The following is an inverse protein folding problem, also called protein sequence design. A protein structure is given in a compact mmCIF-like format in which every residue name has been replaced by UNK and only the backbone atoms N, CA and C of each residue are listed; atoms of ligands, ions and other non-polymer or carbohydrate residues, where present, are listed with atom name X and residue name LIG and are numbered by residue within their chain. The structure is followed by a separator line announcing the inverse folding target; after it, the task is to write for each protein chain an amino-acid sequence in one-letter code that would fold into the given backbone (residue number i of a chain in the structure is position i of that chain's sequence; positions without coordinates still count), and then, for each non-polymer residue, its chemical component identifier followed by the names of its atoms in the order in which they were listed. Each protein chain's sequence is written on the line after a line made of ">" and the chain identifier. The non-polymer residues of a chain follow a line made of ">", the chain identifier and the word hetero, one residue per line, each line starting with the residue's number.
data_IF_167619630479
#
_entry.id   IF_167619630479
#
_cell.length_a   1.000
_cell.length_b   1.000
_cell.length_c   1.000
_cell.angle_alpha   90.00
_cell.angle_beta   90.00
_cell.angle_gamma   90.00
#
_symmetry.space_group_name_H-M   'P 1'
#
loop_
_entity.id
_entity.type
_entity.pdbx_description
1 polymer ?
#
# COMPACT_ATOMS: atom_id res chain seq x y z
N UNK A 1 -18.54 -9.39 6.39
CA UNK A 1 -18.47 -10.42 7.29
C UNK A 1 -17.79 -11.28 6.50
N UNK A 2 -16.66 -11.80 6.61
CA UNK A 2 -15.94 -12.81 6.28
C UNK A 2 -15.25 -14.08 7.12
N UNK A 3 -15.74 -15.06 6.74
CA UNK A 3 -15.70 -16.25 7.90
C UNK A 3 -14.66 -17.64 7.22
N UNK A 4 -13.51 -17.35 7.57
CA UNK A 4 -12.16 -18.55 7.23
C UNK A 4 -11.56 -19.45 8.30
N UNK A 5 -12.10 -21.17 8.23
CA UNK A 5 -11.92 -21.90 9.08
C UNK A 5 -10.44 -22.47 8.34
N UNK A 6 -9.70 -22.57 9.57
CA UNK A 6 -8.15 -23.01 9.31
C UNK A 6 -8.02 -23.81 10.60
N UNK A 7 -7.92 -25.39 9.28
CA UNK A 7 -8.11 -26.48 9.94
C UNK A 7 -6.76 -27.18 10.46
N UNK A 8 -5.53 -26.99 10.19
CA UNK A 8 -4.21 -27.39 10.78
C UNK A 8 -3.54 -26.12 10.97
N UNK A 9 -3.61 -25.78 12.18
CA UNK A 9 -2.04 -24.92 12.78
C UNK A 9 -2.01 -25.68 14.00
N UNK A 10 -0.80 -25.06 14.74
CA UNK A 10 -0.05 -26.11 15.84
C UNK A 10 -0.68 -26.24 17.02
N UNK A 11 -1.73 -25.60 17.28
CA UNK A 11 -2.49 -25.90 18.37
C UNK A 11 -3.97 -26.14 18.00
N UNK A 12 -4.53 -26.73 16.86
CA UNK A 12 -5.52 -27.30 16.39
C UNK A 12 -6.40 -26.24 16.04
N UNK A 13 -7.87 -26.78 15.65
CA UNK A 13 -8.04 -25.78 14.21
C UNK A 13 -9.03 -24.15 14.61
N UNK A 14 -8.88 -23.46 14.11
CA UNK A 14 -9.23 -22.36 14.50
C UNK A 14 -10.81 -21.61 13.55
N UNK A 15 -11.23 -20.38 13.89
CA UNK A 15 -12.31 -19.72 13.16
C UNK A 15 -11.79 -18.60 12.83
N UNK A 16 -11.32 -18.12 11.71
CA UNK A 16 -11.25 -16.54 11.55
C UNK A 16 -12.45 -15.92 11.27
N UNK A 17 -12.78 -14.72 11.66
CA UNK A 17 -14.03 -13.82 10.95
C UNK A 17 -13.35 -12.80 10.95
N UNK A 18 -13.41 -12.34 9.73
CA UNK A 18 -13.03 -10.72 9.04
C UNK A 18 -14.27 -9.55 9.25
N UNK A 19 -13.86 -8.79 9.94
CA UNK A 19 -15.10 -7.47 9.87
C UNK A 19 -14.39 -6.29 8.87
N UNK A 20 -15.37 -6.69 7.82
CA UNK A 20 -15.10 -6.13 6.98
C UNK A 20 -15.70 -4.46 7.45
N UNK A 21 -15.18 -2.97 7.76
CA UNK A 21 -15.81 -1.70 8.37
C UNK A 21 -15.24 -0.64 7.11
N UNK A 22 -15.74 0.19 6.94
CA UNK A 22 -15.81 1.21 6.37
C UNK A 22 -15.06 2.55 7.05
N UNK A 23 -14.17 2.81 7.52
CA UNK A 23 -13.40 3.90 8.11
C UNK A 23 -13.70 5.12 8.01
N UNK A 24 -14.09 5.30 6.58
CA UNK A 24 -14.10 6.52 6.04
C UNK A 24 -12.77 7.41 6.25
N UNK A 25 -12.78 8.18 6.90
CA UNK A 25 -11.64 9.15 6.65
C UNK A 25 -10.89 9.12 8.14
N UNK A 26 -11.28 8.07 8.72
CA UNK A 26 -10.19 7.66 9.68
C UNK A 26 -9.20 6.92 9.26
N UNK A 27 -7.92 6.56 10.09
CA UNK A 27 -7.18 5.20 9.85
C UNK A 27 -8.30 4.17 9.97
N UNK A 28 -8.83 3.98 11.46
CA UNK A 28 -9.42 2.99 11.73
C UNK A 28 -9.31 2.56 12.81
N UNK A 29 -8.17 1.76 13.23
CA UNK A 29 -7.60 0.99 13.97
C UNK A 29 -8.58 0.65 15.34
N UNK A 30 -8.44 2.09 16.43
CA UNK A 30 -9.27 2.31 17.58
C UNK A 30 -11.02 1.87 16.93
N UNK A 31 -11.68 2.13 16.33
CA UNK A 31 -12.98 1.93 15.89
C UNK A 31 -13.11 0.28 15.50
N UNK A 32 -12.40 -0.14 14.77
CA UNK A 32 -11.93 -1.40 14.44
C UNK A 32 -12.04 -2.50 15.90
N UNK A 33 -10.79 -1.98 16.26
CA UNK A 33 -10.62 -3.24 17.71
C UNK A 33 -11.47 -3.32 18.32
N UNK A 34 -12.52 -1.85 18.76
CA UNK A 34 -13.52 -1.73 19.76
C UNK A 34 -15.04 -2.73 19.33
N UNK A 35 -15.00 -2.47 17.62
CA UNK A 35 -16.02 -3.45 16.99
C UNK A 35 -15.81 -4.64 17.35
N UNK A 36 -14.86 -4.57 17.06
CA UNK A 36 -14.40 -6.68 17.53
C UNK A 36 -14.81 -7.41 18.92
N UNK A 37 -13.85 -6.31 19.64
CA UNK A 37 -14.28 -6.19 21.41
C UNK A 37 -15.83 -6.50 21.55
N UNK A 38 -16.67 -5.62 21.42
CA UNK A 38 -18.21 -5.90 21.15
C UNK A 38 -18.61 -7.02 21.12
N UNK A 39 -18.04 -7.28 19.84
CA UNK A 39 -18.96 -8.88 18.77
C UNK A 39 -18.35 -10.02 19.83
N UNK A 40 -17.60 -9.96 20.08
CA UNK A 40 -16.88 -10.92 21.13
C UNK A 40 -17.68 -12.11 21.72
N UNK A 41 -18.68 -11.60 22.75
CA UNK A 41 -19.71 -12.58 23.44
C UNK A 41 -20.84 -13.14 22.74
N UNK A 42 -20.83 -12.10 21.48
CA UNK A 42 -22.04 -12.84 20.82
C UNK A 42 -21.83 -13.83 19.66
N UNK A 43 -20.19 -13.94 18.91
CA UNK A 43 -19.19 -14.68 18.45
C UNK A 43 -19.08 -16.01 19.06
N UNK A 44 -18.97 -15.65 20.65
CA UNK A 44 -18.44 -17.19 21.43
C UNK A 44 -20.42 -17.80 22.32
N UNK A 45 -21.21 -16.93 21.65
CA UNK A 45 -22.50 -17.79 21.98
C UNK A 45 -22.94 -18.20 20.94
N UNK A 46 -22.43 -17.89 19.46
CA UNK A 46 -22.86 -18.57 18.22
C UNK A 46 -21.97 -19.87 18.48
N UNK A 47 -21.17 -19.37 18.42
CA UNK A 47 -19.75 -20.58 18.10
C UNK A 47 -19.28 -21.78 19.35
N UNK A 48 -19.69 -21.16 20.29
CA UNK A 48 -19.53 -22.02 21.56
C UNK A 48 -18.38 -22.13 21.86
N UNK A 49 -17.27 -21.26 20.77
CA UNK A 49 -15.71 -21.57 21.27
C UNK A 49 -15.43 -20.23 22.25
N UNK A 50 -14.15 -20.00 21.91
CA UNK A 50 -13.36 -19.24 22.97
C UNK A 50 -13.02 -17.94 22.04
N UNK A 51 -12.81 -16.78 22.05
CA UNK A 51 -12.28 -15.81 21.39
C UNK A 51 -11.15 -15.34 21.85
N UNK A 52 -10.10 -15.22 21.23
CA UNK A 52 -8.48 -15.27 21.47
C UNK A 52 -8.29 -13.39 21.40
N UNK A 53 -8.07 -13.51 20.02
CA UNK A 53 -7.47 -12.15 19.29
C UNK A 53 -8.88 -11.47 18.91
N UNK A 54 -8.68 -9.78 18.72
CA UNK A 54 -9.75 -9.00 18.96
C UNK A 54 -8.86 -7.78 18.04
N UNK A 55 -8.37 -7.89 17.14
CA UNK A 55 -7.37 -6.70 16.66
C UNK A 55 -7.66 -6.80 15.01
N UNK A 56 -7.75 -5.46 14.55
CA UNK A 56 -7.54 -5.27 13.26
C UNK A 56 -6.18 -5.83 12.35
N UNK A 57 -6.42 -6.07 11.10
CA UNK A 57 -5.09 -6.52 10.17
C UNK A 57 -4.73 -5.48 9.53
N UNK A 58 -3.37 -5.65 9.59
CA UNK A 58 -2.36 -3.79 8.77
C UNK A 58 -2.70 -4.86 7.17
N UNK A 59 -3.00 -5.98 7.13
CA UNK A 59 -2.78 -6.69 5.55
C UNK A 59 -4.99 -5.57 4.84
N UNK A 60 -4.99 -4.27 4.93
CA UNK A 60 -6.14 -4.00 4.21
C UNK A 60 -6.19 -4.13 3.18
N UNK A 61 -6.62 -5.30 2.20
CA UNK A 61 -6.57 -5.44 0.89
C UNK A 61 -8.08 -5.44 0.65
N UNK A 62 -8.97 -4.91 1.17
CA UNK A 62 -10.29 -4.29 0.48
C UNK A 62 -9.94 -2.87 0.44
N UNK A 63 -8.97 -1.91 1.03
CA UNK A 63 -8.87 -0.73 1.25
C UNK A 63 -7.60 -0.15 0.42
N UNK A 64 -7.52 -0.17 -0.93
CA UNK A 64 -6.67 -0.20 -1.83
C UNK A 64 -6.79 1.21 -2.10
N UNK A 65 -5.49 1.98 -2.91
CA UNK A 65 -5.39 3.09 -3.89
C UNK A 65 -4.40 2.51 -5.29
N UNK A 66 -4.74 3.65 -6.18
CA UNK A 66 -4.29 3.27 -7.72
C UNK A 66 -3.66 4.36 -7.84
N UNK A 67 -2.55 4.33 -8.68
CA UNK A 67 -2.26 5.40 -9.24
C UNK A 67 -1.71 4.43 -10.24
N UNK A 68 -1.61 5.43 -11.87
CA UNK A 68 -1.41 4.81 -13.35
C UNK A 68 -0.74 6.43 -13.86
N UNK A 69 0.34 6.12 -14.69
CA UNK A 69 0.59 7.67 -15.27
C UNK A 69 1.30 6.79 -16.51
N UNK A 70 1.45 7.77 -17.12
CA UNK A 70 2.33 7.89 -19.29
C UNK A 70 3.21 9.11 -19.04
N UNK A 71 4.44 8.72 -19.42
CA UNK A 71 5.50 9.70 -20.21
C UNK A 71 6.01 9.04 -21.20
N UNK A 72 5.54 10.41 -22.00
CA UNK A 72 6.16 9.96 -23.19
C UNK A 72 7.40 9.73 -23.67
N UNK A 73 8.42 8.55 -24.83
CA UNK A 73 9.23 8.35 -24.55
C UNK A 73 9.96 9.71 -24.69
N UNK A 74 10.29 10.05 -25.83
CA UNK A 74 10.62 11.38 -25.66
C UNK A 74 10.77 12.98 -24.71
N UNK A 75 10.29 12.73 -23.24
CA UNK A 75 10.54 13.15 -22.22
C UNK A 75 11.82 12.58 -21.43
N UNK A 76 12.15 11.05 -21.95
CA UNK A 76 12.91 10.30 -20.86
C UNK A 76 13.73 10.57 -21.57
N UNK A 77 14.54 10.85 -22.30
CA UNK A 77 15.60 11.56 -22.81
C UNK A 77 16.61 11.85 -21.85
N UNK A 78 17.82 11.34 -22.42
CA UNK A 78 19.06 11.58 -21.37
C UNK A 78 20.29 11.71 -21.85
N UNK A 79 21.56 12.07 -21.58
CA UNK A 79 22.91 12.02 -22.21
C UNK A 79 22.74 10.74 -22.34
N UNK A 80 23.30 10.31 -23.35
CA UNK A 80 24.08 9.15 -24.15
C UNK A 80 22.84 7.97 -23.93
N UNK A 81 21.36 8.18 -23.83
CA UNK A 81 20.45 7.29 -23.91
C UNK A 81 18.90 7.94 -24.95
N UNK A 82 18.78 7.44 -25.92
CA UNK A 82 17.63 8.01 -26.23
C UNK A 82 15.91 7.69 -25.42
N UNK A 83 14.86 8.27 -25.68
CA UNK A 83 14.08 7.97 -24.86
C UNK A 83 13.73 7.01 -25.28
N UNK A 84 13.40 5.95 -26.52
CA UNK A 84 12.84 4.23 -26.39
C UNK A 84 14.17 3.24 -25.90
N UNK A 85 15.80 3.69 -25.88
CA UNK A 85 16.42 2.96 -24.68
C UNK A 85 15.63 3.45 -23.33
N UNK A 86 15.67 4.15 -22.60
CA UNK A 86 15.44 4.54 -21.31
C UNK A 86 14.23 3.67 -21.15
N UNK A 87 13.08 3.72 -21.81
CA UNK A 87 11.51 3.08 -21.94
C UNK A 87 12.17 1.54 -21.79
N UNK A 88 12.79 1.21 -22.65
CA UNK A 88 12.89 -0.65 -22.78
C UNK A 88 14.18 -0.75 -21.11
N UNK A 89 14.59 0.13 -21.04
CA UNK A 89 15.84 0.16 -19.93
C UNK A 89 15.01 -0.30 -18.44
N UNK A 90 14.05 0.48 -18.16
CA UNK A 90 12.94 1.05 -17.12
C UNK A 90 12.05 -0.61 -17.23
N UNK A 91 11.27 -0.58 -18.54
CA UNK A 91 10.85 -2.29 -18.39
C UNK A 91 11.26 -3.18 -18.12
N UNK A 92 12.53 -3.58 -18.35
CA UNK A 92 13.56 -4.89 -18.09
C UNK A 92 13.39 -4.55 -16.72
N UNK A 93 14.01 -3.37 -15.93
CA UNK A 93 14.36 -3.62 -14.53
C UNK A 93 12.94 -4.03 -13.61
N UNK A 94 12.03 -3.14 -14.48
CA UNK A 94 10.56 -3.73 -13.92
C UNK A 94 10.25 -4.81 -13.61
N UNK A 95 10.07 -5.81 -15.01
CA UNK A 95 10.05 -7.30 -15.21
C UNK A 95 11.67 -8.10 -13.93
N UNK A 96 12.39 -7.60 -13.94
CA UNK A 96 13.43 -8.12 -13.25
C UNK A 96 12.82 -8.27 -11.12
N UNK A 97 12.06 -6.99 -11.00
CA UNK A 97 11.86 -6.51 -10.10
C UNK A 97 10.12 -7.59 -9.55
N UNK A 98 9.39 -7.92 -10.38
CA UNK A 98 8.40 -8.65 -10.79
C UNK A 98 8.93 -10.53 -10.46
N UNK A 99 10.14 -10.74 -10.89
CA UNK A 99 10.61 -12.18 -11.62
C UNK A 99 11.23 -12.45 -10.16
N UNK A 100 12.25 -11.72 -9.29
CA UNK A 100 12.97 -12.23 -8.59
C UNK A 100 12.49 -11.29 -7.08
N UNK A 101 12.19 -12.33 -6.40
CA UNK A 101 11.96 -11.60 -4.86
C UNK A 101 13.24 -10.96 -4.18
N UNK A 102 14.08 -10.99 -4.42
CA UNK A 102 16.07 -10.26 -3.87
C UNK A 102 15.77 -8.80 -4.33
N UNK A 103 15.43 -8.73 -5.65
CA UNK A 103 15.06 -7.52 -6.27
C UNK A 103 13.88 -6.81 -6.15
N UNK A 104 12.50 -7.16 -5.91
CA UNK A 104 11.37 -6.90 -5.69
C UNK A 104 11.71 -6.51 -3.73
N UNK A 105 12.62 -7.11 -2.88
CA UNK A 105 12.73 -6.40 -1.68
C UNK A 105 13.19 -5.28 -1.45
N UNK A 106 14.26 -4.83 -3.07
CA UNK A 106 15.38 -3.68 -2.78
C UNK A 106 14.05 -2.37 -3.44
N UNK A 107 13.83 -2.70 -4.19
CA UNK A 107 12.34 -2.14 -5.43
C UNK A 107 11.47 -1.73 -4.45
N UNK A 108 10.67 -2.26 -3.46
CA UNK A 108 9.84 -2.04 -2.63
C UNK A 108 9.54 -1.21 -1.51
N UNK A 109 11.25 -1.78 -0.87
CA UNK A 109 11.94 -0.54 -0.06
C UNK A 109 12.07 0.53 -0.97
N UNK A 110 12.75 0.92 -2.01
CA UNK A 110 13.21 2.45 -2.68
C UNK A 110 11.45 2.68 -2.55
N UNK A 111 10.18 2.20 -3.13
CA UNK A 111 8.64 3.18 -2.91
C UNK A 111 8.46 3.63 -1.41
N UNK A 112 8.52 2.34 -1.02
CA UNK A 112 8.54 3.32 0.65
C UNK A 112 8.84 4.24 0.83
N UNK A 113 10.18 4.82 0.30
CA UNK A 113 11.01 5.73 0.47
C UNK A 113 9.79 6.92 0.36
N UNK A 114 9.02 7.30 -0.89
CA UNK A 114 8.40 8.20 -1.35
C UNK A 114 6.84 7.86 0.00
N UNK A 115 6.32 6.77 0.24
CA UNK A 115 5.55 6.71 1.18
C UNK A 115 5.66 7.37 2.63
N UNK A 116 6.70 6.87 3.19
CA UNK A 116 6.79 7.00 4.50
C UNK A 116 6.92 8.53 4.56
N UNK A 117 8.04 9.40 3.32
CA UNK A 117 7.70 10.77 3.97
C UNK A 117 6.63 11.71 4.13
N UNK A 118 5.42 11.23 3.36
CA UNK A 118 4.24 11.77 3.12
C UNK A 118 3.51 11.22 4.56
N UNK A 119 3.66 9.95 4.98
CA UNK A 119 2.62 9.11 5.75
C UNK A 119 3.09 9.51 7.32
N UNK A 120 4.45 9.90 7.36
CA UNK A 120 5.01 10.91 8.78
C UNK A 120 4.53 11.87 8.97
N UNK A 121 4.90 12.82 7.71
CA UNK A 121 4.11 14.36 7.72
C UNK A 121 2.77 14.58 7.79
N UNK A 122 2.40 13.62 7.43
CA UNK A 122 0.50 13.55 7.87
C UNK A 122 0.50 13.04 8.92
N UNK A 123 1.01 12.71 10.07
CA UNK A 123 0.79 12.17 11.17
C UNK A 123 -0.08 10.60 11.05
N UNK A 124 0.40 9.93 10.12
CA UNK A 124 -0.21 8.58 9.91
C UNK A 124 0.85 7.89 9.95
N UNK A 125 0.30 6.31 10.37
CA UNK A 125 1.06 4.96 11.01
C UNK A 125 1.81 4.45 9.80
N UNK A 126 2.97 5.22 9.61
CA UNK A 126 4.22 4.21 8.43
C UNK A 126 4.63 2.75 8.14
N UNK A 127 4.16 2.38 9.82
CA UNK A 127 4.68 0.77 10.21
C UNK A 127 3.62 0.19 9.47
N UNK A 128 2.33 0.75 9.71
CA UNK A 128 1.17 -0.05 9.55
C UNK A 128 1.00 -0.35 7.85
N UNK A 129 1.19 1.02 7.21
CA UNK A 129 1.17 1.42 6.14
C UNK A 129 2.26 0.03 5.38
N UNK A 130 3.68 0.39 5.40
CA UNK A 130 4.43 -0.77 5.53
C UNK A 130 4.19 -2.02 5.06
N UNK A 131 3.86 -2.56 6.76
CA UNK A 131 3.44 -3.83 6.88
C UNK A 131 2.26 -4.44 5.93
N UNK A 132 1.24 -3.58 5.41
CA UNK A 132 0.12 -4.24 4.29
C UNK A 132 0.66 -4.02 2.94
N UNK A 133 1.51 -3.12 2.67
CA UNK A 133 2.23 -2.78 1.28
C UNK A 133 3.07 -4.06 1.20
N UNK A 134 4.05 -4.27 1.74
CA UNK A 134 4.97 -5.50 2.03
C UNK A 134 4.11 -7.01 2.07
N UNK A 135 3.06 -7.36 2.60
CA UNK A 135 1.94 -8.37 2.95
C UNK A 135 1.38 -8.34 1.94
N UNK A 136 1.16 -7.74 0.89
CA UNK A 136 0.18 -7.61 -0.46
C UNK A 136 1.19 -7.52 -1.51
N UNK A 137 2.31 -7.23 -1.50
CA UNK A 137 3.37 -7.76 -2.12
C UNK A 137 3.82 -9.37 -2.24
N UNK A 138 3.41 -10.01 -1.37
CA UNK A 138 3.42 -11.52 -0.89
C UNK A 138 2.03 -12.30 -1.02
N UNK A 139 1.10 -11.68 -1.16
CA UNK A 139 -0.27 -12.10 -1.02
C UNK A 139 -0.63 -13.46 -2.16
N UNK A 140 0.02 -13.16 -3.27
CA UNK A 140 0.54 -14.24 -4.08
C UNK A 140 0.59 -15.32 -4.33
N UNK A 141 1.63 -15.38 -2.91
CA UNK A 141 2.24 -16.80 -2.59
C UNK A 141 3.55 -16.54 -2.88
N UNK A 142 4.53 -15.44 -3.26
CA UNK A 142 5.23 -15.14 -3.72
C UNK A 142 5.82 -13.59 -3.44
N UNK A 143 6.69 -13.69 -3.24
CA UNK A 143 7.27 -11.69 -2.66
C UNK A 143 7.71 -11.05 -3.93
N UNK A 144 6.69 -9.79 -4.66
CA UNK A 144 6.88 -9.43 -5.81
C UNK A 144 6.93 -8.30 -6.15
N UNK A 145 7.18 -7.29 -7.08
CA UNK A 145 6.88 -5.70 -7.51
C UNK A 145 5.47 -4.88 -7.07
N UNK A 146 5.47 -3.96 -5.83
CA UNK A 146 4.32 -3.33 -6.27
C UNK A 146 3.93 -2.61 -7.56
N UNK A 147 5.13 -2.78 -8.27
CA UNK A 147 4.54 -1.41 -9.17
C UNK A 147 4.43 -2.59 -10.69
N UNK A 148 4.47 -2.46 -11.94
CA UNK A 148 4.01 -2.84 -12.77
C UNK A 148 4.29 -1.68 -14.25
N UNK A 149 5.74 -2.32 -14.60
CA UNK A 149 6.23 -1.05 -15.95
C UNK A 149 6.25 -2.08 -17.69
N UNK A 150 5.49 -1.21 -18.31
CA UNK A 150 4.93 -1.56 -19.36
C UNK A 150 5.36 -0.48 -20.53
N UNK A 151 5.51 -0.56 -21.96
CA UNK A 151 5.63 0.11 -23.05
C UNK A 151 4.15 0.03 -23.69
N UNK A 152 3.66 1.04 -23.93
CA UNK A 152 2.58 1.06 -25.14
C UNK A 152 2.61 0.99 -26.28
N UNK A 153 1.69 0.70 -27.24
CA UNK A 153 1.72 0.53 -28.53
C UNK A 153 2.22 1.89 -29.41
N UNK A 154 2.01 3.38 -28.67
CA UNK A 154 3.35 4.30 -28.92
C UNK A 154 4.52 4.52 -28.67
N UNK A 155 5.03 3.38 -28.15
CA UNK A 155 5.92 3.50 -27.42
C UNK A 155 6.49 4.26 -26.51
N UNK A 156 5.49 4.93 -25.86
CA UNK A 156 5.78 5.71 -24.05
C UNK A 156 5.48 4.36 -22.76
N UNK A 157 6.54 4.85 -21.90
CA UNK A 157 6.08 4.27 -20.90
C UNK A 157 4.94 4.24 -20.20
N UNK A 158 4.57 3.45 -19.60
CA UNK A 158 3.07 3.07 -18.81
C UNK A 158 3.62 2.43 -17.24
N UNK A 159 3.30 3.45 -16.23
CA UNK A 159 3.30 2.82 -15.00
C UNK A 159 2.33 2.53 -14.22
N UNK A 160 2.05 1.12 -13.40
CA UNK A 160 1.10 1.56 -12.14
C UNK A 160 1.34 0.93 -10.83
N UNK A 161 0.81 1.64 -9.74
CA UNK A 161 0.96 0.91 -9.17
C UNK A 161 -0.36 0.52 -8.08
N UNK A 162 -1.06 -0.56 -7.48
CA UNK A 162 -1.56 -0.92 -6.30
C UNK A 162 -1.10 -1.41 -5.16
N UNK A 163 -1.95 -1.16 -4.15
CA UNK A 163 -1.52 -1.72 -2.90
C UNK A 163 -3.13 -1.14 -1.70
N UNK A 164 -2.76 -1.58 -0.37
CA UNK A 164 -3.28 -0.97 0.63
C UNK A 164 -2.71 0.17 1.07
N UNK A 165 -3.68 0.68 1.80
CA UNK A 165 -3.52 2.60 1.82
C UNK A 165 -4.57 2.65 3.12
N UNK A 166 -4.12 2.56 4.12
CA UNK A 166 -5.09 2.58 5.82
C UNK A 166 -4.24 3.99 6.43
N UNK A 167 -5.15 5.17 5.55
CA UNK A 167 -4.21 6.36 6.27
C UNK A 167 -5.49 7.03 6.44
N UNK A 168 -5.61 7.89 7.21
CA UNK A 168 -6.69 9.00 7.74
C UNK A 168 -6.36 10.85 7.58
N UNK A 169 -7.43 11.22 7.74
CA UNK A 169 -7.74 12.43 8.28
C UNK A 169 -7.80 13.15 9.00
N UNK A 170 -8.72 12.57 10.00
CA UNK A 170 -9.20 13.03 10.86
C UNK A 170 -8.67 12.05 12.06
N UNK A 171 -8.84 12.64 13.76
CA UNK A 171 -8.67 11.63 14.68
C UNK A 171 -6.78 11.15 14.63
N UNK A 172 -6.34 11.15 16.16
CA UNK A 172 -5.04 10.38 16.19
C UNK A 172 -4.07 11.14 16.33
N UNK A 173 -2.78 11.02 16.08
CA UNK A 173 -1.73 12.49 15.76
C UNK A 173 -2.21 13.61 14.64
N UNK A 174 -2.89 12.99 13.49
CA UNK A 174 -3.07 13.87 12.38
C UNK A 174 -4.13 15.38 13.36
N UNK A 175 -4.92 14.94 14.38
CA UNK A 175 -5.61 16.30 15.02
C UNK A 175 -4.82 16.93 15.69
N UNK A 176 -3.65 16.38 16.19
CA UNK A 176 -3.38 16.68 17.47
C UNK A 176 -1.56 17.93 16.75
N UNK A 177 -1.16 17.14 15.86
CA UNK A 177 0.10 17.65 15.46
C UNK A 177 0.12 18.79 14.51
N UNK A 178 0.60 19.95 14.74
CA UNK A 178 0.25 21.16 14.25
C UNK A 178 0.88 20.98 12.70
N UNK A 179 2.45 20.46 12.59
CA UNK A 179 3.24 19.73 11.10
C UNK A 179 2.15 19.40 10.56
N UNK A 180 1.12 18.02 10.79
CA UNK A 180 0.66 17.42 10.40
C UNK A 180 -0.82 18.07 9.55
N UNK A 181 -1.28 18.83 10.62
CA UNK A 181 -2.55 19.55 9.84
C UNK A 181 -1.72 20.41 8.53
N UNK A 182 -1.00 21.17 8.92
CA UNK A 182 0.37 22.13 7.61
C UNK A 182 0.42 21.52 6.90
N UNK A 183 0.88 19.92 6.58
CA UNK A 183 1.25 19.13 5.81
C UNK A 183 0.03 19.00 4.72
N UNK A 184 -1.37 18.37 5.51
CA UNK A 184 -2.51 18.37 4.57
C UNK A 184 -3.20 19.63 4.07
N UNK A 185 -3.00 21.15 4.86
CA UNK A 185 -3.38 21.92 4.29
C UNK A 185 -2.42 22.37 2.93
N UNK A 186 -1.43 22.26 2.79
CA UNK A 186 -0.24 22.25 1.59
C UNK A 186 -1.01 20.83 0.43
N UNK A 187 -0.78 20.42 0.98
CA UNK A 187 -1.62 18.94 -0.01
C UNK A 187 -2.72 19.22 -0.14
N UNK A 188 -3.73 20.23 0.70
CA UNK A 188 -5.55 20.56 -0.10
C UNK A 188 -6.43 19.53 -0.67
N UNK A 189 -5.75 18.28 0.59
CA UNK A 189 -6.16 17.24 0.55
C UNK A 189 -8.28 17.38 1.04
N UNK A 190 -8.98 16.71 0.73
CA UNK A 190 -10.37 16.79 1.35
C UNK A 190 -10.52 15.64 1.87
N UNK A 191 -10.33 14.57 1.86
CA UNK A 191 -10.21 13.28 3.05
C UNK A 191 -9.23 12.30 2.89
N UNK A 192 -9.72 11.25 3.62
CA UNK A 192 -8.36 9.71 3.16
C UNK A 192 -8.16 9.03 1.69
N UNK A 193 -9.16 9.05 1.34
CA UNK A 193 -9.21 8.70 -0.11
C UNK A 193 -8.47 9.53 -1.23
N UNK A 194 -8.80 11.25 -0.82
CA UNK A 194 -7.71 11.68 -1.82
C UNK A 194 -6.48 11.74 -1.28
N UNK A 195 -5.70 12.03 0.25
CA UNK A 195 -4.97 11.26 0.77
C UNK A 195 -4.21 9.97 0.19
N UNK A 196 -4.98 9.25 -0.07
CA UNK A 196 -4.21 7.46 -0.48
C UNK A 196 -3.86 7.31 -1.68
N UNK A 197 -4.79 8.49 -2.54
CA UNK A 197 -4.36 8.29 -4.23
C UNK A 197 -3.55 9.22 -3.97
N UNK A 198 -2.88 10.23 -3.62
CA UNK A 198 -1.50 11.19 -3.79
C UNK A 198 -0.47 10.23 -3.31
N UNK A 199 -0.86 9.64 -2.14
CA UNK A 199 0.16 8.63 -2.07
C UNK A 199 0.65 7.58 -2.84
N UNK A 200 -0.32 6.98 -3.62
CA UNK A 200 0.09 6.29 -4.66
C UNK A 200 0.77 7.08 -5.89
N UNK A 201 0.69 7.96 -5.76
CA UNK A 201 0.87 8.57 -6.74
C UNK A 201 2.32 8.97 -6.68
N UNK A 202 2.78 9.06 -5.47
CA UNK A 202 4.31 9.08 -4.76
C UNK A 202 5.44 8.47 -5.18
N UNK A 203 4.51 7.15 -4.16
CA UNK A 203 4.98 5.91 -4.95
C UNK A 203 5.32 5.60 -6.15
N UNK A 204 4.37 5.82 -6.55
CA UNK A 204 4.90 5.56 -8.46
C UNK A 204 6.10 6.63 -8.53
N UNK A 205 5.95 7.50 -8.27
CA UNK A 205 7.11 9.02 -9.02
C UNK A 205 8.45 8.49 -8.42
N UNK A 206 8.37 8.35 -6.87
CA UNK A 206 9.58 7.92 -6.48
C UNK A 206 10.20 6.50 -6.96
N UNK A 207 9.73 5.58 -7.71
CA UNK A 207 9.64 4.51 -8.00
C UNK A 207 10.90 4.56 -9.48
N UNK A 208 9.82 5.38 -10.11
CA UNK A 208 10.16 6.15 -11.35
C UNK A 208 11.49 6.34 -11.24
N UNK A 209 11.60 7.82 -10.42
CA UNK A 209 13.15 7.86 -10.38
C UNK A 209 14.51 6.82 -9.93
N UNK A 210 13.40 6.17 -9.14
CA UNK A 210 14.94 5.66 -8.79
C UNK A 210 15.25 4.08 -10.09
N UNK A 211 14.23 3.82 -10.53
CA UNK A 211 14.21 2.81 -11.71
C UNK A 211 14.71 3.40 -12.67
N UNK A 212 14.98 4.40 -12.79
CA UNK A 212 15.67 5.23 -13.90
C UNK A 212 16.74 5.37 -13.88
N UNK A 213 17.19 6.09 -12.92
CA UNK A 213 18.80 6.29 -12.02
C UNK A 213 19.49 5.22 -12.36
N UNK A 214 18.89 3.67 -12.18
CA UNK A 214 19.37 2.28 -12.23
C UNK A 214 19.87 1.93 -13.13
N UNK A 215 18.72 2.43 -14.53
CA UNK A 215 18.79 1.88 -15.81
C UNK A 215 19.79 2.46 -17.11
N UNK A 216 20.15 3.60 -16.73
CA UNK A 216 20.89 4.98 -17.04
C UNK A 216 22.00 5.22 -16.33
#
# INVERSE_FOLDING_TARGET
>A
LEVRPLDDTPVGPMLIIHLLFDTRDAMGANTINTAAEHLTPLIESITGGRVNLRILSNLADRRKARAEGMIPAAALETDGFSGAQVVRAIVEAGAFAEADPYRAATHNKGIMNGFDAVVIATGNDWRAVEAGAHSYAAHSGRYTSLTHWWQDDDGNLRGRIELPMAVGTVGGATRVHPQAQVALKIMNVSGARQLSEILAAVGLAQNLAAIRALAT
#
